data_IF_078791077034
#
_entry.id   IF_078791077034
#
_cell.length_a   1.000
_cell.length_b   1.000
_cell.length_c   1.000
_cell.angle_alpha   90.00
_cell.angle_beta   90.00
_cell.angle_gamma   90.00
#
_symmetry.space_group_name_H-M   'P 1'
#
loop_
_entity.id
_entity.type
_entity.pdbx_description
1 polymer ?
#
# COMPACT_ATOMS: atom_id res chain seq x y z
N UNK A 1 53.91 41.27 -25.31
CA UNK A 1 52.47 40.78 -26.28
C UNK A 1 52.50 39.52 -25.95
N UNK A 2 51.78 38.90 -25.10
CA UNK A 2 51.42 37.25 -25.64
C UNK A 2 49.54 36.72 -25.14
N UNK A 3 49.28 36.03 -25.19
CA UNK A 3 47.74 35.51 -26.10
C UNK A 3 46.79 35.07 -24.38
N UNK A 4 45.83 34.88 -24.44
CA UNK A 4 45.11 33.98 -23.93
C UNK A 4 43.33 34.51 -23.61
N UNK A 5 42.69 33.92 -23.80
CA UNK A 5 41.07 33.09 -23.05
C UNK A 5 40.26 32.72 -24.00
N UNK A 6 39.78 31.47 -24.56
CA UNK A 6 39.26 30.42 -23.85
C UNK A 6 37.59 30.65 -23.63
N UNK A 7 37.21 29.58 -24.01
CA UNK A 7 36.11 28.35 -24.36
C UNK A 7 34.47 29.25 -24.41
N UNK A 8 33.29 28.39 -25.53
CA UNK A 8 32.22 29.07 -25.82
C UNK A 8 31.36 28.04 -25.37
N UNK A 9 30.66 28.17 -24.60
CA UNK A 9 29.69 27.25 -23.79
C UNK A 9 28.37 27.66 -24.14
N UNK A 10 27.42 26.16 -24.28
CA UNK A 10 26.16 26.01 -25.20
C UNK A 10 24.82 26.23 -24.45
N UNK A 11 23.68 26.63 -25.35
CA UNK A 11 22.76 26.73 -24.68
C UNK A 11 21.75 26.20 -25.52
N UNK A 12 21.00 25.66 -25.35
CA UNK A 12 19.41 25.44 -25.49
C UNK A 12 18.81 25.11 -26.66
N UNK A 13 18.56 23.40 -27.11
CA UNK A 13 18.01 23.51 -28.51
C UNK A 13 16.28 23.63 -27.86
N UNK A 14 15.38 24.24 -28.55
CA UNK A 14 14.03 24.12 -28.49
C UNK A 14 13.53 22.74 -28.68
N UNK A 15 12.91 21.80 -27.96
CA UNK A 15 11.44 21.36 -28.60
C UNK A 15 10.47 21.26 -27.71
N UNK A 16 9.36 21.71 -28.24
CA UNK A 16 7.67 21.29 -27.29
C UNK A 16 7.88 19.83 -28.19
N UNK A 17 6.87 18.90 -27.36
CA UNK A 17 5.56 18.04 -27.98
C UNK A 17 4.97 17.14 -26.66
N UNK A 18 3.67 17.22 -26.65
CA UNK A 18 2.68 16.88 -26.20
C UNK A 18 2.24 15.67 -25.06
N UNK A 19 1.18 16.04 -24.40
CA UNK A 19 0.35 15.05 -23.62
C UNK A 19 0.31 13.64 -23.91
N UNK A 20 1.34 12.79 -23.50
CA UNK A 20 1.06 11.62 -23.67
C UNK A 20 0.19 11.02 -23.03
N UNK A 21 -0.96 10.59 -22.95
CA UNK A 21 -2.08 10.01 -22.36
C UNK A 21 -1.37 8.62 -22.69
N UNK A 22 -0.68 8.35 -21.51
CA UNK A 22 -0.42 6.54 -20.85
C UNK A 22 -1.44 5.73 -20.76
N UNK A 23 -1.91 5.01 -22.08
CA UNK A 23 -2.57 3.93 -21.62
C UNK A 23 -2.97 3.00 -20.30
N UNK A 24 -3.54 2.54 -19.52
CA UNK A 24 -3.30 1.54 -18.48
C UNK A 24 -2.52 0.04 -18.39
N UNK A 25 -1.34 1.07 -18.39
CA UNK A 25 -0.76 -0.47 -18.05
C UNK A 25 -1.45 -1.78 -17.57
N UNK A 26 -1.80 -2.95 -18.33
CA UNK A 26 -2.30 -4.23 -18.26
C UNK A 26 -1.24 -4.65 -17.94
N UNK A 27 -1.84 -5.06 -16.06
CA UNK A 27 -0.61 -5.43 -15.38
C UNK A 27 -0.73 -7.03 -16.05
N UNK A 28 0.52 -7.80 -16.06
CA UNK A 28 0.06 -9.35 -16.17
C UNK A 28 -0.26 -9.80 -14.76
N UNK A 29 -1.14 -11.11 -14.94
CA UNK A 29 -1.40 -11.75 -13.84
C UNK A 29 -0.71 -12.41 -13.19
N UNK A 30 -0.80 -11.99 -11.82
CA UNK A 30 0.84 -12.15 -10.78
C UNK A 30 0.01 -13.36 -9.85
N UNK A 31 -0.69 -14.55 -10.01
CA UNK A 31 -1.54 -15.20 -9.28
C UNK A 31 -0.58 -16.66 -9.51
N UNK A 32 0.66 -16.46 -8.92
CA UNK A 32 2.17 -17.50 -8.55
C UNK A 32 2.80 -17.33 -7.78
N UNK A 33 3.08 -16.33 -6.96
CA UNK A 33 4.29 -15.75 -6.16
C UNK A 33 3.66 -14.36 -5.11
N UNK A 34 2.95 -14.65 -4.51
CA UNK A 34 2.18 -13.21 -3.57
C UNK A 34 3.29 -13.25 -2.49
N UNK A 35 3.87 -12.19 -2.72
CA UNK A 35 4.87 -11.59 -1.02
C UNK A 35 3.69 -11.68 -0.30
N UNK A 36 4.00 -12.31 0.91
CA UNK A 36 2.87 -12.06 1.56
C UNK A 36 2.54 -10.62 2.16
N UNK A 37 2.99 -9.22 2.24
CA UNK A 37 3.00 -8.35 2.42
C UNK A 37 2.65 -6.89 1.96
N UNK A 38 2.38 -6.83 0.41
CA UNK A 38 2.11 -5.61 -0.45
C UNK A 38 0.45 -6.02 -1.21
N UNK A 39 -0.10 -5.04 -0.91
CA UNK A 39 -1.24 -4.58 -1.99
C UNK A 39 -1.03 -3.46 -2.16
N UNK A 40 -0.53 -3.85 -3.76
CA UNK A 40 0.16 -3.21 -4.76
C UNK A 40 -0.75 -1.42 -5.48
N UNK A 41 -1.96 -1.81 -4.66
CA UNK A 41 -2.69 -0.35 -5.03
C UNK A 41 -2.92 0.43 -4.03
N UNK A 42 -3.01 1.43 -4.18
CA UNK A 42 -2.52 2.44 -2.85
C UNK A 42 -4.33 2.78 -2.51
N UNK A 43 -4.89 2.56 -3.71
CA UNK A 43 -6.00 3.30 -3.40
C UNK A 43 -7.25 1.63 -2.81
N UNK A 44 -6.81 0.67 -3.30
CA UNK A 44 -7.49 -0.61 -2.23
C UNK A 44 -6.42 -0.75 -0.75
N UNK A 45 -5.79 -0.45 -0.59
CA UNK A 45 -5.23 -0.24 1.00
C UNK A 45 -5.68 1.14 1.70
N UNK A 46 -5.90 2.00 1.38
CA UNK A 46 -6.97 2.88 1.72
C UNK A 46 -8.46 2.53 2.36
N UNK A 47 -8.82 2.02 0.81
CA UNK A 47 -9.89 1.17 1.20
C UNK A 47 -10.46 0.34 2.20
N UNK A 48 -9.90 -0.23 2.28
CA UNK A 48 -9.53 -1.33 3.52
C UNK A 48 -9.04 -0.70 4.81
N UNK A 49 -7.95 0.11 4.90
CA UNK A 49 -7.89 0.88 5.92
C UNK A 49 -9.21 1.41 6.70
N UNK A 50 -10.29 2.57 5.54
CA UNK A 50 -11.45 3.24 6.17
C UNK A 50 -12.22 1.93 6.65
N UNK A 51 -12.27 0.68 6.65
CA UNK A 51 -13.03 -0.56 7.58
C UNK A 51 -12.74 -0.80 8.81
N UNK A 52 -11.81 -0.25 9.36
CA UNK A 52 -11.35 -0.41 10.59
C UNK A 52 -12.26 0.84 11.48
N UNK A 53 -11.98 0.95 12.82
CA UNK A 53 -12.72 1.50 13.46
C UNK A 53 -11.90 2.89 13.95
N UNK A 54 -12.76 3.76 13.71
CA UNK A 54 -11.74 5.07 13.91
C UNK A 54 -11.46 5.25 15.60
N UNK A 55 -9.98 5.36 16.25
CA UNK A 55 -9.68 5.55 17.86
C UNK A 55 -10.24 6.74 17.77
N UNK A 56 -11.19 6.91 19.17
CA UNK A 56 -11.65 7.98 20.09
C UNK A 56 -9.84 8.67 20.38
N UNK A 57 -10.48 10.21 20.63
CA UNK A 57 -8.84 10.65 20.67
C UNK A 57 -7.81 10.93 20.42
N UNK A 58 -7.85 10.38 19.02
CA UNK A 58 -6.54 10.35 17.92
C UNK A 58 -6.68 11.14 16.95
N UNK A 59 -5.86 11.21 15.91
CA UNK A 59 -6.18 11.97 14.59
C UNK A 59 -6.97 10.50 13.85
N UNK A 60 -8.00 10.29 13.76
CA UNK A 60 -9.02 9.92 13.50
C UNK A 60 -8.49 8.82 11.81
N UNK A 61 -7.56 10.06 10.84
CA UNK A 61 -7.32 9.22 9.77
C UNK A 61 -5.88 8.85 9.84
N UNK A 62 -5.15 8.53 10.96
CA UNK A 62 -3.69 7.99 11.05
C UNK A 62 -4.02 6.79 12.28
N UNK A 63 -5.10 6.67 13.18
CA UNK A 63 -5.07 5.76 14.21
C UNK A 63 -6.40 5.24 14.33
N UNK A 64 -6.78 4.25 14.29
CA UNK A 64 -7.58 3.18 14.16
C UNK A 64 -7.61 2.09 14.87
N UNK A 65 -8.64 1.14 14.86
CA UNK A 65 -8.89 -0.02 15.84
C UNK A 65 -8.93 -1.14 14.84
N UNK A 66 -8.75 -2.39 14.91
CA UNK A 66 -8.75 -3.25 14.09
C UNK A 66 -9.91 -4.01 14.99
N UNK A 67 -10.81 -5.25 14.34
CA UNK A 67 -11.88 -5.98 15.08
C UNK A 67 -11.20 -6.85 16.02
N UNK A 68 -10.05 -6.88 16.46
CA UNK A 68 -10.00 -7.45 17.23
C UNK A 68 -9.43 -6.59 19.13
N UNK A 69 -9.80 -5.30 18.60
CA UNK A 69 -9.55 -4.55 19.56
C UNK A 69 -7.65 -3.28 19.61
N UNK A 70 -7.03 -4.20 18.69
CA UNK A 70 -5.75 -3.60 18.36
C UNK A 70 -5.54 -2.23 18.00
N UNK A 71 -4.89 -1.70 18.48
CA UNK A 71 -4.51 0.06 17.21
C UNK A 71 -3.49 -0.27 16.81
N UNK A 72 -4.12 0.22 15.15
CA UNK A 72 -3.00 0.27 14.12
C UNK A 72 -3.02 1.73 13.83
N UNK A 73 -1.93 1.75 13.32
CA UNK A 73 -1.40 3.24 12.58
C UNK A 73 -1.18 2.96 10.88
N UNK A 74 -1.82 3.82 10.54
CA UNK A 74 -2.01 4.01 8.91
C UNK A 74 -0.67 3.74 8.24
N UNK A 75 0.42 4.45 8.46
CA UNK A 75 1.61 4.86 8.34
C UNK A 75 2.73 3.34 8.37
N UNK A 76 2.21 2.17 9.40
CA UNK A 76 2.90 1.48 9.75
C UNK A 76 2.53 0.00 8.98
N UNK A 77 1.37 0.23 8.09
CA UNK A 77 1.46 -0.80 7.06
C UNK A 77 2.22 -1.71 6.99
N UNK A 78 2.12 -2.76 6.29
CA UNK A 78 3.43 -4.16 6.36
C UNK A 78 3.77 -3.73 7.06
N UNK A 79 4.48 -3.53 8.34
CA UNK A 79 5.33 -3.21 9.46
C UNK A 79 4.90 -4.23 10.25
N UNK A 80 5.69 -5.69 10.14
CA UNK A 80 5.02 -6.84 11.63
C UNK A 80 5.91 -6.05 13.21
N UNK A 81 6.92 -5.44 12.85
CA UNK A 81 8.27 -5.45 13.84
C UNK A 81 7.37 -3.78 14.75
N UNK A 82 6.20 -3.08 13.99
CA UNK A 82 5.96 -2.41 14.56
C UNK A 82 4.73 -2.37 15.94
N UNK A 83 4.56 -1.86 16.90
CA UNK A 83 3.56 -2.38 17.80
C UNK A 83 1.96 -1.84 17.25
N UNK A 84 1.99 -1.09 16.16
CA UNK A 84 1.33 -0.82 15.75
C UNK A 84 1.11 -1.43 13.79
N UNK A 85 1.59 -2.14 13.60
CA UNK A 85 2.08 -2.77 12.43
C UNK A 85 0.59 -3.08 12.13
N UNK A 86 -0.23 -3.21 11.03
CA UNK A 86 -1.18 -4.13 10.60
C UNK A 86 -0.87 -4.23 8.62
N UNK A 87 -1.85 -4.89 8.31
CA UNK A 87 -1.74 -5.67 6.86
C UNK A 87 -2.94 -6.25 6.19
N UNK A 88 -3.47 -6.08 5.45
CA UNK A 88 -4.80 -6.36 4.73
C UNK A 88 -4.86 -7.65 5.08
N UNK A 89 -5.77 -8.25 5.53
CA UNK A 89 -6.21 -9.81 6.16
C UNK A 89 -7.55 -10.55 5.08
N UNK A 90 -7.82 -11.74 4.84
CA UNK A 90 -9.12 -12.06 4.27
C UNK A 90 -9.43 -12.60 5.02
N UNK A 91 -11.19 -12.15 5.46
CA UNK A 91 -12.06 -12.60 6.18
C UNK A 91 -12.17 -14.42 5.66
N UNK A 92 -12.35 -14.59 4.38
CA UNK A 92 -12.56 -16.13 3.92
C UNK A 92 -10.89 -16.26 3.04
N UNK A 93 -10.12 -17.10 3.60
CA UNK A 93 -9.36 -17.32 3.02
C UNK A 93 -9.45 -18.36 1.64
N UNK A 94 -8.29 -17.54 1.07
CA UNK A 94 -8.27 -17.86 -0.80
C UNK A 94 -8.29 -19.78 -0.75
N UNK A 95 -7.61 -20.55 0.23
CA UNK A 95 -7.85 -21.79 0.37
C UNK A 95 -9.02 -22.01 0.27
N UNK A 96 -10.11 -21.82 0.19
CA UNK A 96 -11.22 -21.99 0.71
C UNK A 96 -12.61 -20.87 0.21
N UNK A 97 -12.12 -20.58 -1.11
CA UNK A 97 -12.32 -19.75 -2.09
C UNK A 97 -12.91 -18.33 -1.72
N UNK A 98 -12.23 -18.04 -0.78
CA UNK A 98 -12.02 -16.24 -0.67
C UNK A 98 -11.64 -15.70 -1.84
N UNK A 99 -11.96 -14.17 -1.89
CA UNK A 99 -11.32 -13.14 -3.30
C UNK A 99 -10.62 -12.13 -2.47
N UNK A 100 -10.32 -11.30 -3.40
CA UNK A 100 -9.20 -10.15 -3.37
C UNK A 100 -10.41 -9.46 -3.33
N UNK A 101 -11.68 -9.68 -3.10
CA UNK A 101 -12.75 -8.33 -3.00
C UNK A 101 -13.12 -7.22 -2.52
N UNK A 102 -13.10 -6.07 -2.24
CA UNK A 102 -13.45 -5.44 -1.24
C UNK A 102 -14.18 -6.04 0.18
N UNK A 103 -15.31 -6.54 -0.28
CA UNK A 103 -16.57 -7.02 0.42
C UNK A 103 -15.40 -8.01 1.93
N UNK A 104 -14.50 -9.05 1.00
CA UNK A 104 -13.54 -10.02 1.65
C UNK A 104 -12.59 -9.47 2.11
N UNK A 105 -12.23 -8.16 2.49
CA UNK A 105 -10.89 -7.86 3.00
C UNK A 105 -11.00 -6.98 4.04
N UNK A 106 -10.07 -6.96 5.26
CA UNK A 106 -10.06 -6.41 6.49
C UNK A 106 -8.80 -5.97 7.13
N UNK A 107 -7.89 -4.70 7.30
CA UNK A 107 -7.00 -4.28 8.48
C UNK A 107 -7.36 -5.31 9.18
N UNK A 108 -6.30 -5.56 9.56
CA UNK A 108 -5.65 -6.45 10.88
C UNK A 108 -4.23 -6.14 11.02
N UNK A 109 -4.29 -6.18 12.80
CA UNK A 109 -3.00 -5.99 13.32
C UNK A 109 -2.24 -6.93 12.84
N UNK A 110 -1.00 -6.86 12.53
CA UNK A 110 0.22 -7.74 12.14
C UNK A 110 0.21 -8.91 13.09
N UNK A 111 0.06 -9.04 14.53
CA UNK A 111 0.47 -9.92 15.42
C UNK A 111 -0.77 -10.93 15.54
N UNK A 112 -1.98 -10.30 15.25
CA UNK A 112 -3.22 -11.10 14.75
C UNK A 112 -3.52 -11.85 13.59
N UNK A 113 -2.64 -10.71 12.66
CA UNK A 113 -2.91 -12.05 11.43
C UNK A 113 -2.21 -13.06 11.60
N UNK A 114 -0.78 -12.92 12.17
CA UNK A 114 0.01 -13.84 12.55
C UNK A 114 -0.73 -14.99 13.49
N UNK A 115 -1.42 -14.71 14.07
CA UNK A 115 -1.93 -15.82 14.76
C UNK A 115 -3.08 -16.46 14.32
N UNK A 116 -4.10 -15.74 13.31
CA UNK A 116 -5.20 -15.95 12.22
C UNK A 116 -4.71 -17.24 11.60
N UNK A 117 -3.60 -16.93 10.70
CA UNK A 117 -3.29 -17.81 9.91
C UNK A 117 -4.09 -17.92 8.69
N UNK A 118 -4.57 -19.23 8.06
CA UNK A 118 -5.68 -19.55 7.30
C UNK A 118 -6.57 -19.81 8.09
N UNK A 119 -6.92 -19.04 9.15
CA UNK A 119 -8.37 -19.39 9.84
C UNK A 119 -9.07 -18.20 9.63
N UNK A 120 -10.57 -18.87 9.72
CA UNK A 120 -11.77 -17.91 9.96
C UNK A 120 -11.71 -17.11 10.91
N UNK A 121 -11.14 -17.05 11.98
CA UNK A 121 -11.62 -16.41 13.22
C UNK A 121 -11.27 -15.48 13.01
N UNK A 122 -11.79 -14.14 12.61
CA UNK A 122 -11.59 -12.97 13.33
C UNK A 122 -12.23 -11.86 11.73
#
# INVERSE_FOLDING_TARGET
>A
MPAGKLLQGSDGHLNANPLQEEAPVSLPNLCSNIQPFYCPHEVLRRQVWLKATPKPGFNLNVWRTDICGSTICFYDYGNPSSPHGWMVDHLIPLSLGGTDDLSNLQPLHCENKRRKGESFLW
#
